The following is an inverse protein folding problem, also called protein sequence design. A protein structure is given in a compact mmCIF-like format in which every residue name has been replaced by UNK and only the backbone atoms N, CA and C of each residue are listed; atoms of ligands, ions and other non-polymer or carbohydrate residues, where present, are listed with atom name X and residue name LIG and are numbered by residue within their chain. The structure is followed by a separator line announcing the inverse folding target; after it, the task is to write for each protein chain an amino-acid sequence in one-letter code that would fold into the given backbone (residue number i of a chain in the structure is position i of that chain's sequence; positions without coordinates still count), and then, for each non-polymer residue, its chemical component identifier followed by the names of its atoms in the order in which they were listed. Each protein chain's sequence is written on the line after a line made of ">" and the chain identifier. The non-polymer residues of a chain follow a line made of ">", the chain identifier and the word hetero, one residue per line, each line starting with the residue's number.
data_IF_414610198996
#
_entry.id   IF_414610198996
#
_cell.length_a   1.000
_cell.length_b   1.000
_cell.length_c   1.000
_cell.angle_alpha   90.00
_cell.angle_beta   90.00
_cell.angle_gamma   90.00
#
_symmetry.space_group_name_H-M   'P 1'
#
loop_
_entity.id
_entity.type
_entity.pdbx_description
1 polymer ?
#
# COMPACT_ATOMS: atom_id res chain seq x y z
N UNK A 1 17.93 12.09 -53.83
CA UNK A 1 17.90 12.48 -52.18
C UNK A 1 16.52 13.70 -52.63
N UNK A 2 15.40 13.95 -52.49
CA UNK A 2 14.64 14.87 -52.72
C UNK A 2 14.46 15.44 -51.22
N UNK A 3 14.09 16.99 -51.51
CA UNK A 3 14.52 18.15 -50.31
C UNK A 3 13.15 17.81 -49.05
N UNK A 4 12.10 17.07 -49.57
CA UNK A 4 10.84 16.21 -48.96
C UNK A 4 11.43 15.64 -47.49
N UNK A 5 12.37 14.63 -48.18
CA UNK A 5 12.59 13.35 -47.26
C UNK A 5 14.10 14.34 -46.38
N UNK A 6 14.66 14.65 -46.10
CA UNK A 6 15.62 15.74 -45.72
C UNK A 6 14.83 16.69 -44.62
N UNK A 7 13.70 17.72 -45.64
CA UNK A 7 12.90 18.11 -44.04
C UNK A 7 12.33 16.71 -42.86
N UNK A 8 11.46 15.36 -43.65
CA UNK A 8 11.04 14.41 -42.76
C UNK A 8 11.94 14.37 -41.81
N UNK A 9 13.11 13.96 -42.08
CA UNK A 9 14.10 13.41 -41.87
C UNK A 9 14.54 14.54 -40.31
N UNK A 10 14.91 16.09 -40.98
CA UNK A 10 15.10 16.70 -39.84
C UNK A 10 13.98 17.01 -38.67
N UNK A 11 12.84 17.10 -39.37
CA UNK A 11 11.43 17.19 -38.43
C UNK A 11 10.85 16.12 -37.25
N UNK A 12 11.58 14.76 -37.76
CA UNK A 12 11.42 13.91 -37.02
C UNK A 12 12.70 13.75 -35.97
N UNK A 13 13.96 14.46 -36.20
CA UNK A 13 14.88 14.49 -35.58
C UNK A 13 14.58 15.32 -34.49
N UNK A 14 14.21 16.31 -35.13
CA UNK A 14 13.94 17.22 -33.93
C UNK A 14 12.93 17.16 -32.72
N UNK A 15 11.57 16.49 -33.12
CA UNK A 15 10.69 16.30 -32.70
C UNK A 15 10.74 14.68 -31.20
N UNK A 16 11.91 13.98 -31.64
CA UNK A 16 12.59 12.96 -30.85
C UNK A 16 13.63 13.85 -30.27
N UNK A 17 14.57 14.80 -30.52
CA UNK A 17 14.99 15.52 -29.50
C UNK A 17 14.19 16.24 -28.73
N UNK A 18 13.07 17.07 -28.93
CA UNK A 18 12.04 17.80 -28.26
C UNK A 18 11.61 17.02 -27.12
N UNK A 19 11.04 15.44 -27.61
CA UNK A 19 10.89 14.63 -25.94
C UNK A 19 11.91 13.96 -25.45
N UNK A 20 12.82 14.12 -26.10
CA UNK A 20 14.07 13.89 -25.14
C UNK A 20 14.21 14.68 -23.96
N UNK A 21 14.20 15.81 -24.77
CA UNK A 21 14.42 17.18 -24.00
C UNK A 21 13.41 17.56 -22.97
N UNK A 22 12.54 16.66 -22.89
CA UNK A 22 10.88 16.50 -21.48
C UNK A 22 11.21 15.78 -21.11
N UNK A 23 12.09 14.53 -20.78
CA UNK A 23 11.54 13.46 -20.08
C UNK A 23 12.25 13.74 -18.83
N UNK A 24 11.64 13.48 -17.38
CA UNK A 24 12.11 13.56 -16.57
C UNK A 24 12.94 12.65 -16.27
N UNK A 25 13.06 11.69 -16.50
CA UNK A 25 14.01 10.45 -16.04
C UNK A 25 14.23 9.80 -17.36
N UNK A 26 15.07 8.79 -17.38
CA UNK A 26 15.72 7.82 -18.14
C UNK A 26 15.60 6.32 -17.92
N UNK A 27 15.64 5.17 -18.03
CA UNK A 27 15.92 3.91 -17.87
C UNK A 27 17.70 3.58 -18.28
N UNK A 28 18.30 3.31 -16.89
CA UNK A 28 19.92 3.17 -17.35
C UNK A 28 20.01 2.06 -17.69
N UNK A 29 21.34 1.35 -18.17
CA UNK A 29 21.77 -0.02 -18.68
C UNK A 29 21.78 -0.94 -17.09
N UNK A 30 21.99 -0.50 -16.11
CA UNK A 30 22.19 -0.57 -14.71
C UNK A 30 20.93 -1.79 -14.56
N UNK A 31 20.58 -2.72 -14.61
CA UNK A 31 19.51 -3.60 -13.94
C UNK A 31 19.53 -4.76 -13.01
N UNK A 32 18.47 -5.32 -12.67
CA UNK A 32 18.05 -6.45 -12.07
C UNK A 32 17.29 -7.29 -12.02
N UNK A 33 17.77 -8.47 -12.17
CA UNK A 33 16.22 -9.56 -11.94
C UNK A 33 16.03 -9.68 -10.71
N UNK A 34 14.55 -9.24 -10.79
CA UNK A 34 13.41 -9.39 -9.59
C UNK A 34 11.80 -10.36 -10.17
N UNK A 35 11.66 -11.86 -9.45
CA UNK A 35 10.84 -12.26 -9.15
C UNK A 35 10.77 -12.82 -11.22
N UNK A 36 11.64 -12.80 -11.67
CA UNK A 36 11.53 -13.50 -13.26
C UNK A 36 11.56 -12.18 -14.11
N UNK A 37 11.73 -10.85 -13.64
CA UNK A 37 11.50 -9.93 -14.72
C UNK A 37 12.78 -9.28 -14.22
N UNK A 38 13.57 -8.12 -15.41
CA UNK A 38 14.68 -7.04 -15.55
C UNK A 38 13.60 -5.85 -15.19
N UNK A 39 14.59 -5.66 -14.27
CA UNK A 39 14.26 -4.07 -14.14
C UNK A 39 15.46 -3.24 -13.89
N UNK A 40 15.08 -2.21 -14.26
CA UNK A 40 16.23 -0.66 -14.81
C UNK A 40 16.17 0.17 -14.13
N UNK A 41 17.24 0.44 -13.12
CA UNK A 41 17.37 1.22 -12.59
C UNK A 41 17.03 2.61 -13.49
N UNK A 42 16.61 3.90 -12.49
CA UNK A 42 16.39 5.05 -13.27
C UNK A 42 17.73 6.15 -12.38
N UNK A 43 17.22 6.73 -13.73
CA UNK A 43 18.28 8.64 -13.43
C UNK A 43 17.74 9.90 -13.96
N UNK A 44 17.42 10.73 -13.11
CA UNK A 44 16.89 12.03 -13.44
C UNK A 44 17.75 13.18 -14.49
N UNK A 45 17.10 13.14 -15.58
CA UNK A 45 17.46 14.02 -16.67
C UNK A 45 17.35 15.37 -16.21
N UNK A 46 16.52 15.82 -15.33
CA UNK A 46 16.20 16.89 -14.89
C UNK A 46 15.94 17.20 -13.55
N UNK A 47 15.96 18.31 -12.46
CA UNK A 47 15.62 18.53 -11.38
C UNK A 47 14.45 18.35 -11.09
N UNK A 48 13.80 17.95 -9.92
CA UNK A 48 12.43 18.08 -9.63
C UNK A 48 12.16 17.99 -7.90
N UNK A 49 11.36 18.62 -7.53
CA UNK A 49 10.93 18.02 -5.92
C UNK A 49 12.33 18.51 -5.38
N UNK A 50 12.61 17.45 -4.54
CA UNK A 50 14.28 16.97 -3.81
C UNK A 50 15.42 16.33 -4.62
N UNK A 51 14.79 16.09 -6.27
CA UNK A 51 15.87 15.08 -7.10
C UNK A 51 16.52 16.09 -7.59
N UNK A 52 17.56 15.99 -7.38
CA UNK A 52 18.90 16.50 -8.53
C UNK A 52 19.08 15.78 -10.05
N UNK A 53 19.36 17.01 -10.68
CA UNK A 53 19.69 16.09 -11.89
C UNK A 53 21.13 15.26 -12.15
N UNK A 54 21.05 14.12 -13.35
CA UNK A 54 21.55 13.05 -12.27
C UNK A 54 21.93 11.94 -11.55
N UNK A 55 20.69 12.36 -10.48
CA UNK A 55 20.35 11.20 -9.56
C UNK A 55 20.07 10.10 -9.81
N UNK A 56 20.18 9.22 -9.34
CA UNK A 56 20.01 7.91 -9.80
C UNK A 56 18.91 7.18 -8.15
N UNK A 57 18.13 6.78 -9.21
CA UNK A 57 16.54 6.40 -8.60
C UNK A 57 16.66 4.84 -8.18
N UNK A 58 15.63 4.19 -8.41
CA UNK A 58 15.55 2.43 -7.49
C UNK A 58 15.16 2.21 -9.12
N UNK A 59 14.48 1.08 -9.21
CA UNK A 59 14.35 0.24 -10.58
C UNK A 59 13.05 -0.34 -11.05
N UNK A 60 12.67 0.24 -11.87
CA UNK A 60 11.54 0.18 -12.93
C UNK A 60 11.10 -1.13 -14.12
N UNK A 61 10.51 -1.39 -14.10
CA UNK A 61 10.34 -2.37 -15.40
C UNK A 61 10.63 -1.63 -16.94
N UNK A 62 9.29 -0.71 -16.88
CA UNK A 62 9.56 -0.17 -18.34
C UNK A 62 8.99 1.69 -17.34
N UNK A 63 9.45 2.15 -18.54
CA UNK A 63 8.88 3.58 -18.60
C UNK A 63 7.81 4.45 -17.59
N UNK A 64 6.25 3.18 -18.09
CA UNK A 64 5.23 3.42 -17.93
C UNK A 64 4.64 3.37 -16.08
N UNK A 65 5.78 2.56 -15.47
CA UNK A 65 5.79 2.56 -14.11
C UNK A 65 6.04 3.90 -13.38
N UNK A 66 6.31 5.17 -13.73
CA UNK A 66 6.52 6.17 -13.51
C UNK A 66 6.53 6.86 -14.20
N UNK A 67 5.58 7.34 -14.17
CA UNK A 67 5.04 9.36 -14.60
C UNK A 67 6.23 10.16 -14.85
N UNK A 68 6.61 10.65 -16.00
CA UNK A 68 7.34 11.72 -16.61
C UNK A 68 7.26 13.09 -16.04
N UNK A 69 5.59 13.43 -15.56
CA UNK A 69 5.37 14.65 -15.14
C UNK A 69 5.49 14.45 -13.54
N UNK A 70 5.13 15.87 -13.15
CA UNK A 70 5.26 15.71 -11.48
C UNK A 70 6.37 15.71 -10.94
N UNK A 71 6.25 15.25 -9.46
CA UNK A 71 7.55 14.64 -8.70
C UNK A 71 7.84 13.74 -8.32
N UNK A 72 6.81 12.56 -8.88
CA UNK A 72 6.59 11.88 -8.34
C UNK A 72 8.03 10.47 -8.92
N UNK A 73 8.62 10.19 -7.66
CA UNK A 73 10.34 9.24 -7.75
C UNK A 73 10.42 7.91 -6.83
N UNK A 74 10.83 7.50 -7.96
CA UNK A 74 11.02 5.73 -7.15
C UNK A 74 12.87 6.22 -6.73
N UNK A 75 12.83 5.41 -5.36
CA UNK A 75 14.36 5.63 -5.22
C UNK A 75 15.20 4.57 -4.28
N UNK A 76 16.34 4.41 -3.85
CA UNK A 76 16.90 3.53 -3.08
C UNK A 76 16.89 1.96 -3.69
N UNK A 77 16.65 1.23 -3.12
CA UNK A 77 16.31 -0.24 -3.69
C UNK A 77 14.84 -0.65 -3.99
N UNK A 78 13.91 0.85 -4.15
CA UNK A 78 12.71 -0.08 -4.29
C UNK A 78 11.91 -0.37 -5.81
N UNK A 79 11.08 -1.01 -6.13
CA UNK A 79 11.03 -1.72 -7.08
C UNK A 79 9.58 -1.45 -7.94
N UNK A 80 9.42 -0.86 -9.04
CA UNK A 80 8.55 -0.77 -9.55
C UNK A 80 8.22 -1.89 -10.76
N UNK A 81 6.98 -2.65 -10.42
CA UNK A 81 6.53 -3.41 -12.13
C UNK A 81 5.60 -4.04 -12.31
N UNK A 82 5.14 -4.85 -13.25
CA UNK A 82 3.78 -5.22 -13.89
C UNK A 82 3.08 -3.89 -14.62
N UNK A 83 2.34 -3.95 -14.21
CA UNK A 83 1.12 -2.59 -14.38
C UNK A 83 1.11 -1.25 -13.51
N UNK A 84 1.81 -1.55 -12.29
CA UNK A 84 2.07 -0.56 -11.65
C UNK A 84 2.09 0.45 -11.93
N UNK A 85 1.71 1.75 -11.37
CA UNK A 85 2.11 2.88 -11.71
C UNK A 85 2.20 3.52 -10.35
N UNK A 86 2.82 5.13 -10.21
CA UNK A 86 3.51 5.77 -9.74
C UNK A 86 3.70 7.38 -10.04
N UNK A 87 2.80 7.98 -10.11
CA UNK A 87 2.68 9.63 -10.59
C UNK A 87 1.56 10.91 -9.08
N UNK A 88 1.84 11.36 -9.80
CA UNK A 88 1.92 12.92 -8.97
C UNK A 88 3.15 13.37 -8.47
N UNK A 89 2.99 13.55 -7.22
CA UNK A 89 3.85 13.88 -6.10
C UNK A 89 4.05 12.36 -5.05
N UNK A 90 4.15 11.18 -5.72
CA UNK A 90 3.96 10.04 -4.56
C UNK A 90 5.49 9.47 -5.00
N UNK A 91 6.17 8.61 -3.20
CA UNK A 91 7.25 8.57 -3.05
C UNK A 91 7.58 7.17 -3.07
N UNK A 92 8.25 6.31 -4.03
CA UNK A 92 8.58 4.82 -3.17
C UNK A 92 9.88 4.79 -2.95
N UNK A 93 10.45 4.46 -2.12
CA UNK A 93 12.16 4.23 -1.66
C UNK A 93 12.06 2.94 -0.76
N UNK A 94 13.05 3.11 -0.47
CA UNK A 94 13.88 2.24 0.43
C UNK A 94 13.98 0.66 -0.09
N UNK A 95 13.37 -0.33 0.55
CA UNK A 95 13.38 -1.52 -0.42
C UNK A 95 11.88 -2.29 -1.08
N UNK A 96 11.00 -0.75 -0.61
CA UNK A 96 9.77 -1.08 -0.90
C UNK A 96 9.13 -1.51 -2.06
N UNK A 97 8.17 -2.29 -2.71
CA UNK A 97 8.21 -3.06 -4.01
C UNK A 97 6.48 -2.31 -4.23
N UNK A 98 6.08 -2.00 -5.50
CA UNK A 98 4.90 -1.82 -6.19
C UNK A 98 4.31 -2.52 -7.08
N UNK A 99 3.48 -3.86 -7.14
CA UNK A 99 3.68 -4.27 -8.21
C UNK A 99 2.05 -4.80 -8.71
N UNK A 100 2.11 -5.57 -9.88
CA UNK A 100 0.66 -5.89 -10.23
C UNK A 100 0.14 -4.52 -11.16
N UNK A 101 -1.47 -4.30 -10.39
CA UNK A 101 -1.93 -3.05 -11.59
C UNK A 101 -2.32 -1.96 -10.28
N UNK A 102 -1.14 -2.00 -9.11
CA UNK A 102 -1.21 -1.38 -8.26
C UNK A 102 -0.79 0.25 -8.40
N UNK A 103 -1.58 0.85 -7.82
CA UNK A 103 -1.34 2.71 -8.19
C UNK A 103 -0.70 3.47 -6.85
N UNK A 104 -0.26 4.19 -6.65
CA UNK A 104 0.71 4.87 -5.72
C UNK A 104 0.18 6.41 -6.10
N UNK A 105 -0.26 7.44 -5.93
CA UNK A 105 -0.57 8.65 -6.08
C UNK A 105 -0.82 9.80 -5.28
N UNK A 106 -0.90 11.00 -5.66
CA UNK A 106 -0.53 12.56 -4.43
C UNK A 106 0.32 12.42 -4.23
N UNK A 107 0.42 12.95 -2.59
CA UNK A 107 2.09 12.84 -1.81
C UNK A 107 2.01 11.46 -1.06
N UNK A 108 1.31 10.38 -1.64
CA UNK A 108 1.29 9.06 -0.64
C UNK A 108 3.09 8.95 -0.91
N UNK A 109 3.36 8.38 0.24
CA UNK A 109 4.54 7.55 0.73
C UNK A 109 4.40 5.99 0.70
N UNK A 110 5.35 4.87 -0.36
CA UNK A 110 5.01 3.85 0.08
C UNK A 110 7.09 3.25 0.51
N UNK A 111 7.63 2.78 1.88
CA UNK A 111 8.94 3.06 2.07
C UNK A 111 9.44 2.18 3.04
N UNK A 112 10.74 1.56 3.65
CA UNK A 112 10.90 0.36 4.23
C UNK A 112 11.07 -0.96 3.21
N UNK A 113 10.60 -1.73 3.41
CA UNK A 113 10.00 -3.12 3.24
C UNK A 113 8.51 -3.50 2.74
N UNK A 114 7.90 -2.27 2.53
CA UNK A 114 6.68 -2.06 2.22
C UNK A 114 6.02 -2.45 0.90
N UNK A 115 4.98 -3.39 1.12
CA UNK A 115 4.78 -4.00 -0.44
C UNK A 115 3.37 -3.28 -0.53
N UNK A 116 3.39 -2.93 -2.31
CA UNK A 116 1.90 -2.80 -2.58
C UNK A 116 1.76 -3.62 -3.79
N UNK A 117 0.54 -4.27 -3.67
CA UNK A 117 0.63 -5.15 -5.21
C UNK A 117 -1.05 -5.70 -5.26
N UNK A 118 -1.51 -6.24 -6.67
CA UNK A 118 -2.36 -6.46 -6.87
C UNK A 118 -3.42 -5.48 -7.62
N UNK A 119 -4.77 -5.08 -7.37
CA UNK A 119 -5.20 -3.47 -7.85
C UNK A 119 -5.24 -2.49 -6.66
N UNK A 120 -4.42 -2.64 -5.60
CA UNK A 120 -4.21 -1.78 -4.66
C UNK A 120 -3.65 -0.25 -4.67
N UNK A 121 -4.69 0.64 -3.87
CA UNK A 121 -4.03 1.78 -4.57
C UNK A 121 -3.96 2.76 -3.24
N UNK A 122 -2.76 3.59 -3.05
CA UNK A 122 -2.73 4.30 -2.16
C UNK A 122 -2.27 6.15 -2.99
N UNK A 123 -2.66 6.86 -2.18
CA UNK A 123 -3.40 7.71 -2.20
C UNK A 123 -3.58 9.27 -1.08
N UNK A 124 -3.46 10.49 -2.16
CA UNK A 124 -3.87 11.00 -0.69
C UNK A 124 -2.06 11.64 -0.12
N UNK A 125 -1.91 11.91 1.06
CA UNK A 125 -0.87 12.22 2.26
C UNK A 125 -0.78 10.65 2.76
N UNK A 126 -1.22 9.68 2.04
CA UNK A 126 -1.07 8.25 2.78
C UNK A 126 0.25 7.84 3.10
N UNK A 127 0.46 6.75 4.07
CA UNK A 127 2.14 6.67 4.23
C UNK A 127 1.87 4.96 4.00
N UNK A 128 2.73 3.80 3.62
CA UNK A 128 2.76 2.95 4.23
C UNK A 128 4.64 2.32 4.33
N UNK A 129 4.36 1.76 4.71
CA UNK A 129 6.44 1.84 5.61
C UNK A 129 6.51 0.53 6.92
N UNK A 130 7.48 0.10 6.87
CA UNK A 130 8.21 -1.22 8.02
C UNK A 130 7.39 -2.53 6.84
N UNK A 131 7.31 -3.39 7.30
CA UNK A 131 6.98 -4.68 6.47
C UNK A 131 5.30 -4.60 6.41
N UNK A 132 4.81 -3.76 5.70
CA UNK A 132 3.42 -3.45 5.71
C UNK A 132 3.06 -3.86 4.35
N UNK A 133 2.00 -4.43 4.47
CA UNK A 133 1.42 -5.25 2.64
C UNK A 133 0.22 -4.59 2.73
N UNK A 134 -0.14 -3.61 1.62
CA UNK A 134 -1.55 -3.39 1.01
C UNK A 134 -1.76 -4.18 -0.18
N UNK A 135 -2.82 -5.03 -0.27
CA UNK A 135 -2.90 -6.06 -1.54
C UNK A 135 -4.47 -6.03 -1.72
N UNK A 136 -5.06 -6.73 -3.21
CA UNK A 136 -6.22 -6.81 -3.58
C UNK A 136 -6.99 -5.32 -4.08
N UNK A 137 -7.74 -5.80 -3.80
CA UNK A 137 -8.22 -3.94 -4.12
C UNK A 137 -8.54 -3.13 -3.05
N UNK A 138 -7.61 -3.26 -2.11
CA UNK A 138 -7.67 -2.05 -0.88
C UNK A 138 -7.15 -0.81 -1.19
N UNK A 139 -7.91 -0.13 -0.57
CA UNK A 139 -7.16 1.19 -0.62
C UNK A 139 -7.07 1.80 0.56
N UNK A 140 -5.82 2.86 0.58
CA UNK A 140 -5.34 3.58 1.49
C UNK A 140 -5.38 4.88 1.16
N UNK A 141 -5.62 5.95 2.00
CA UNK A 141 -5.87 7.34 1.52
C UNK A 141 -6.97 8.34 2.43
N UNK A 142 -6.19 9.71 1.97
CA UNK A 142 -6.18 10.92 3.58
C UNK A 142 -4.80 10.44 3.69
N UNK A 143 -5.20 10.77 4.97
CA UNK A 143 -3.02 10.75 6.20
C UNK A 143 -3.19 9.70 7.00
N UNK A 144 -4.30 8.50 6.05
CA UNK A 144 -3.97 7.21 6.94
C UNK A 144 -2.64 6.49 6.80
N UNK A 145 -2.10 6.02 7.62
CA UNK A 145 -0.63 5.16 7.95
C UNK A 145 -1.05 3.67 8.10
N UNK A 146 -0.53 2.85 7.51
CA UNK A 146 -0.31 1.65 7.65
C UNK A 146 0.77 1.23 7.78
N UNK A 147 1.62 0.45 8.75
CA UNK A 147 2.86 0.27 8.87
C UNK A 147 3.22 -0.76 10.04
N UNK A 148 4.38 -1.42 10.54
CA UNK A 148 4.76 -2.26 10.69
C UNK A 148 4.44 -3.95 9.88
N UNK A 149 4.16 -4.49 10.41
CA UNK A 149 3.92 -6.15 9.60
C UNK A 149 2.15 -6.19 9.14
N UNK A 150 1.36 -5.18 9.47
CA UNK A 150 -0.12 -4.95 9.40
C UNK A 150 -0.58 -5.10 7.53
N UNK A 151 -1.19 -6.27 7.82
CA UNK A 151 -2.15 -6.30 6.11
C UNK A 151 -3.13 -5.56 6.15
N UNK A 152 -3.19 -5.28 4.95
CA UNK A 152 -5.02 -4.62 4.30
C UNK A 152 -4.93 -4.94 2.90
N UNK A 153 -6.11 -6.22 2.91
CA UNK A 153 -6.51 -6.40 1.78
C UNK A 153 -7.75 -6.82 1.39
N UNK A 154 -7.96 -7.08 0.42
CA UNK A 154 -9.40 -7.28 -0.25
C UNK A 154 -10.00 -6.18 -0.74
N UNK A 155 -11.47 -5.58 -0.37
CA UNK A 155 -11.81 -4.54 -0.83
C UNK A 155 -11.65 -3.31 0.78
N UNK A 156 -10.49 -3.64 1.11
CA UNK A 156 -10.51 -2.61 2.51
C UNK A 156 -10.39 -1.38 2.46
N UNK A 157 -10.79 -0.66 2.90
CA UNK A 157 -10.45 1.03 2.96
C UNK A 157 -10.03 2.02 4.13
N UNK A 158 -9.03 2.02 4.22
CA UNK A 158 -8.46 2.65 5.16
C UNK A 158 -8.06 4.44 4.90
N UNK A 159 -8.54 4.70 5.50
CA UNK A 159 -8.87 6.67 4.99
C UNK A 159 -8.54 7.89 6.56
N UNK A 160 -8.82 8.81 5.79
CA UNK A 160 -9.10 9.94 6.65
C UNK A 160 -7.61 9.94 7.70
N UNK A 161 -7.43 10.03 9.25
CA UNK A 161 -6.55 9.80 10.16
C UNK A 161 -6.24 9.01 10.66
N UNK A 162 -6.48 7.35 9.92
CA UNK A 162 -6.50 6.06 10.27
C UNK A 162 -5.28 5.41 10.65
N UNK A 163 -5.07 4.69 11.30
CA UNK A 163 -3.74 4.25 11.43
C UNK A 163 -3.71 2.94 12.02
N UNK A 164 -3.26 1.82 11.14
CA UNK A 164 -3.33 0.63 10.98
C UNK A 164 -1.79 -0.01 11.48
N UNK A 165 -1.51 -0.63 12.17
CA UNK A 165 0.37 -0.67 12.78
C UNK A 165 0.12 -1.97 13.64
N UNK A 166 1.60 -2.32 13.44
CA UNK A 166 1.73 -3.92 14.25
C UNK A 166 1.49 -4.92 13.60
N UNK A 167 0.78 -6.08 14.37
CA UNK A 167 0.22 -6.85 13.42
C UNK A 167 -1.10 -7.27 13.19
N UNK A 168 -1.65 -5.88 12.53
CA UNK A 168 -2.97 -5.88 12.38
C UNK A 168 -2.86 -6.44 11.02
N UNK A 169 -4.67 -7.06 10.98
CA UNK A 169 -5.04 -7.55 9.73
C UNK A 169 -6.50 -7.37 9.60
N UNK A 170 -6.49 -6.39 8.12
CA UNK A 170 -8.08 -5.77 8.18
C UNK A 170 -8.09 -6.17 6.63
N UNK A 171 -9.14 -6.54 6.51
CA UNK A 171 -9.97 -7.12 5.27
C UNK A 171 -11.27 -7.21 4.94
N UNK A 172 -11.67 -8.00 3.73
CA UNK A 172 -12.67 -8.04 3.29
C UNK A 172 -13.25 -6.57 2.77
N UNK A 173 -14.52 -6.06 3.52
CA UNK A 173 -14.95 -4.82 3.51
C UNK A 173 -14.98 -3.91 4.76
N UNK A 174 -13.34 -4.08 5.17
CA UNK A 174 -13.25 -3.11 6.05
C UNK A 174 -13.23 -1.36 5.97
N UNK A 175 -13.85 -0.69 6.66
CA UNK A 175 -13.86 0.58 6.80
C UNK A 175 -13.33 1.20 7.57
N UNK A 176 -12.10 1.70 7.63
CA UNK A 176 -10.91 2.29 8.75
C UNK A 176 -10.74 3.56 8.67
N UNK A 177 -11.81 4.47 9.05
CA UNK A 177 -11.52 5.81 9.07
C UNK A 177 -10.95 7.17 9.93
N UNK A 178 -10.84 6.48 10.95
CA UNK A 178 -10.54 7.03 12.00
C UNK A 178 -9.49 5.62 12.72
N UNK A 179 -9.01 5.94 14.05
CA UNK A 179 -7.90 5.14 14.75
C UNK A 179 -9.07 4.10 15.76
N UNK A 180 -10.04 5.42 16.12
CA UNK A 180 -10.99 4.28 16.90
C UNK A 180 -12.17 3.50 16.40
N UNK A 181 -11.89 3.08 14.84
CA UNK A 181 -12.39 2.06 14.02
C UNK A 181 -11.68 0.64 14.15
N UNK A 182 -10.57 0.89 14.70
CA UNK A 182 -9.76 -0.13 14.80
C UNK A 182 -9.29 -0.90 16.35
N UNK A 183 -9.35 -1.50 16.88
CA UNK A 183 -8.28 -2.27 17.86
C UNK A 183 -8.26 -3.49 18.00
N UNK A 184 -6.58 -3.43 18.18
CA UNK A 184 -5.79 -4.41 18.12
C UNK A 184 -5.42 -4.92 19.81
N UNK A 185 -5.39 -6.52 20.31
CA UNK A 185 -5.09 -6.57 20.94
C UNK A 185 -4.14 -8.01 20.82
N UNK A 186 -2.63 -8.05 21.26
CA UNK A 186 -1.73 -8.80 21.14
C UNK A 186 -1.55 -9.77 22.42
N UNK A 187 -0.78 -11.26 22.00
CA UNK A 187 -0.44 -12.31 22.53
C UNK A 187 -1.45 -12.75 24.11
N UNK A 188 -2.40 -12.80 22.98
CA UNK A 188 -3.83 -13.58 23.91
C UNK A 188 -4.18 -14.75 23.23
N UNK A 189 -4.49 -16.17 24.18
CA UNK A 189 -5.81 -17.11 23.30
C UNK A 189 -3.86 -18.32 23.76
N UNK A 190 -4.15 -19.47 22.87
CA UNK A 190 -3.42 -20.47 23.07
C UNK A 190 -1.87 -20.49 22.26
N UNK A 191 -2.31 -19.76 21.56
CA UNK A 191 -1.57 -19.52 20.28
C UNK A 191 -0.22 -18.79 20.83
N UNK A 192 -0.76 -17.50 21.68
CA UNK A 192 0.13 -16.06 21.98
C UNK A 192 -0.36 -15.01 20.61
N UNK A 193 -0.94 -15.26 19.90
CA UNK A 193 -1.51 -14.10 18.37
C UNK A 193 -1.87 -12.52 18.41
N UNK A 194 -1.90 -12.48 17.83
CA UNK A 194 -2.75 -10.93 17.74
C UNK A 194 -4.21 -11.02 17.29
N UNK A 195 -5.11 -10.42 17.86
CA UNK A 195 -6.53 -10.31 17.24
C UNK A 195 -6.72 -9.07 16.78
N UNK A 196 -6.96 -8.49 15.60
CA UNK A 196 -7.59 -7.30 15.10
C UNK A 196 -9.16 -7.35 14.92
N UNK A 197 -9.61 -6.41 15.51
CA UNK A 197 -11.00 -6.10 15.75
C UNK A 197 -11.74 -4.70 14.75
N UNK A 198 -11.93 -4.76 13.87
CA UNK A 198 -12.29 -3.39 12.88
C UNK A 198 -13.55 -3.02 12.25
N UNK A 199 -14.06 -1.88 11.85
CA UNK A 199 -15.20 -1.70 11.28
C UNK A 199 -15.87 -1.86 9.61
N UNK A 200 -16.54 -2.61 9.65
CA UNK A 200 -16.89 -3.21 7.96
C UNK A 200 -17.54 -2.08 7.60
N UNK A 201 -18.03 -2.54 6.36
CA UNK A 201 -19.12 -1.01 5.64
C UNK A 201 -20.28 -1.28 5.99
N UNK A 202 -20.82 -2.43 6.74
CA UNK A 202 -22.42 -2.35 7.08
C UNK A 202 -22.21 -1.47 8.59
N UNK A 203 -21.34 -1.28 8.91
CA UNK A 203 -21.38 -0.59 10.75
C UNK A 203 -20.85 -1.98 11.58
N UNK A 204 -20.88 -2.74 11.24
CA UNK A 204 -20.38 -4.19 12.48
C UNK A 204 -18.95 -4.57 12.99
N UNK A 205 -18.55 -4.90 13.72
CA UNK A 205 -17.72 -5.67 13.84
C UNK A 205 -16.79 -6.54 13.61
N UNK A 206 -15.75 -6.74 12.44
CA UNK A 206 -15.22 -7.72 12.13
C UNK A 206 -13.95 -8.36 12.63
N UNK A 207 -13.41 -9.27 13.37
CA UNK A 207 -12.54 -10.30 13.76
C UNK A 207 -11.83 -11.15 13.01
N UNK A 208 -10.50 -10.43 13.11
CA UNK A 208 -9.42 -11.37 12.37
C UNK A 208 -8.50 -11.66 13.73
N UNK A 209 -8.55 -13.42 13.41
CA UNK A 209 -7.78 -13.31 14.71
C UNK A 209 -7.16 -15.08 14.36
N UNK A 210 -5.97 -15.09 13.74
CA UNK A 210 -5.29 -16.30 13.56
C UNK A 210 -5.71 -16.70 12.08
N UNK A 211 -6.06 -17.73 11.89
CA UNK A 211 -7.17 -18.15 10.86
C UNK A 211 -8.54 -17.69 11.22
N UNK A 212 -9.11 -17.23 11.83
CA UNK A 212 -10.35 -16.91 11.78
C UNK A 212 -10.83 -15.39 11.07
N UNK A 213 -11.68 -15.24 10.55
CA UNK A 213 -12.10 -14.16 9.86
C UNK A 213 -13.66 -14.27 9.87
N UNK A 214 -13.95 -13.30 10.80
CA UNK A 214 -15.75 -13.44 10.78
C UNK A 214 -16.50 -12.10 11.55
N UNK A 215 -17.28 -11.86 12.20
CA UNK A 215 -18.49 -11.11 12.85
C UNK A 215 -17.78 -11.08 13.87
N UNK A 216 -17.66 -10.46 14.83
CA UNK A 216 -17.74 -10.53 16.27
C UNK A 216 -18.66 -11.66 17.11
N UNK A 217 -20.14 -11.54 17.06
CA UNK A 217 -20.60 -12.39 17.32
C UNK A 217 -20.23 -14.10 17.16
N UNK A 218 -19.97 -14.16 15.86
CA UNK A 218 -19.31 -15.65 15.57
C UNK A 218 -18.14 -16.06 16.41
N UNK A 219 -17.29 -14.98 16.37
CA UNK A 219 -15.87 -14.76 17.10
C UNK A 219 -16.25 -15.43 18.84
N UNK A 220 -17.09 -14.71 18.82
CA UNK A 220 -17.66 -15.05 20.85
C UNK A 220 -18.44 -16.12 20.61
N UNK A 221 -19.30 -17.14 19.62
CA UNK A 221 -19.47 -18.01 19.35
C UNK A 221 -18.37 -19.05 19.28
N UNK A 222 -17.52 -18.66 18.85
CA UNK A 222 -16.17 -19.91 18.57
C UNK A 222 -15.29 -19.98 19.57
N UNK A 223 -15.22 -18.72 20.44
CA UNK A 223 -14.45 -18.82 21.50
C UNK A 223 -14.87 -19.46 22.66
N UNK A 224 -16.13 -19.79 23.13
CA UNK A 224 -16.97 -20.05 23.70
C UNK A 224 -16.87 -22.04 23.61
N UNK A 225 -17.11 -22.31 22.43
CA UNK A 225 -17.01 -23.52 21.53
C UNK A 225 -16.00 -24.25 22.22
N UNK A 226 -14.72 -22.95 22.39
CA UNK A 226 -13.59 -23.81 21.88
C UNK A 226 -12.39 -23.74 23.31
N UNK A 227 -12.96 -22.44 24.01
CA UNK A 227 -12.57 -22.41 24.80
C UNK A 227 -13.11 -22.46 26.55
N UNK A 228 -14.22 -22.82 26.31
CA UNK A 228 -15.11 -22.87 27.36
C UNK A 228 -14.48 -23.44 28.88
N UNK A 229 -14.42 -22.49 30.18
CA UNK A 229 -14.03 -22.69 30.97
C UNK A 229 -12.78 -22.48 31.34
N UNK A 230 -11.76 -22.08 30.52
CA UNK A 230 -10.32 -21.75 30.50
C UNK A 230 -10.06 -20.56 31.04
N UNK A 231 -8.64 -20.42 30.78
CA UNK A 231 -8.41 -18.30 31.05
C UNK A 231 -8.31 -17.60 29.80
N UNK A 232 -8.33 -18.47 28.68
CA UNK A 232 -8.45 -18.12 27.06
C UNK A 232 -9.57 -17.57 26.48
N UNK A 233 -10.78 -18.52 27.47
CA UNK A 233 -12.29 -17.93 27.16
C UNK A 233 -12.33 -16.65 27.55
N UNK A 234 -12.01 -15.97 28.94
CA UNK A 234 -12.17 -14.68 29.90
C UNK A 234 -11.25 -14.24 29.13
N UNK A 235 -10.42 -14.12 28.67
CA UNK A 235 -9.29 -13.19 27.55
C UNK A 235 -9.78 -12.91 26.57
N UNK A 236 -10.47 -13.27 25.80
CA UNK A 236 -11.08 -13.22 24.09
C UNK A 236 -12.52 -12.52 25.00
N UNK A 237 -13.09 -12.97 26.15
CA UNK A 237 -14.47 -12.33 25.98
C UNK A 237 -14.33 -11.23 26.47
N UNK A 238 -13.45 -10.09 27.52
CA UNK A 238 -12.72 -9.33 28.10
C UNK A 238 -12.06 -8.33 26.33
N UNK A 239 -11.80 -8.72 25.96
CA UNK A 239 -11.02 -8.52 24.35
C UNK A 239 -12.31 -7.89 23.70
N UNK A 240 -13.18 -8.11 23.29
CA UNK A 240 -14.65 -8.51 22.61
C UNK A 240 -15.27 -7.23 23.36
N UNK A 241 -16.03 -7.03 24.78
CA UNK A 241 -15.97 -6.46 25.09
C UNK A 241 -15.53 -4.85 25.53
N UNK A 242 -13.99 -4.88 25.32
CA UNK A 242 -12.96 -3.74 24.78
C UNK A 242 -13.21 -3.80 23.54
N UNK A 243 -13.40 -4.24 22.54
CA UNK A 243 -13.69 -3.83 21.08
C UNK A 243 -14.70 -3.55 20.55
N UNK A 244 -16.21 -3.80 21.73
CA UNK A 244 -17.31 -3.67 21.50
C UNK A 244 -17.32 -1.73 22.13
N UNK A 245 -16.49 -1.40 23.36
CA UNK A 245 -16.28 -0.05 23.48
C UNK A 245 -16.01 0.71 23.26
N UNK A 246 -14.65 0.26 22.61
CA UNK A 246 -13.66 1.31 21.78
C UNK A 246 -14.00 1.59 20.30
N UNK A 247 -14.83 0.65 19.68
CA UNK A 247 -14.68 0.87 18.17
C UNK A 247 -16.91 1.75 18.01
N UNK A 248 -15.67 2.93 17.38
CA UNK A 248 -17.23 3.52 17.23
C UNK A 248 -17.92 3.44 15.68
N UNK A 249 -18.75 4.33 15.63
CA UNK A 249 -20.33 4.77 14.57
C UNK A 249 -20.23 2.89 14.06
N UNK A 250 -20.34 1.82 15.32
CA UNK A 250 -21.19 1.01 14.74
C UNK A 250 -22.68 0.49 15.06
N UNK A 251 -23.41 -0.11 14.26
CA UNK A 251 -24.95 -0.25 14.57
C UNK A 251 -24.78 -1.14 15.28
N UNK A 252 -25.63 -1.07 16.56
CA UNK A 252 -25.71 -2.37 17.70
C UNK A 252 -26.51 -3.26 16.92
N UNK A 253 -25.92 -4.48 17.31
CA UNK A 253 -26.73 -6.41 17.26
C UNK A 253 -28.06 -5.48 18.28
N UNK A 254 -29.16 -5.88 17.43
CA UNK A 254 -30.22 -6.23 18.58
C UNK A 254 -30.15 -7.62 18.80
#
# INVERSE_FOLDING_TARGET
>A
MTIVTAIQIYTYSREREEKQMSKKFELTTESIMYFGRTLFRIKALVGFGNVETGELGGYIEKEENLDQSGNAWVSGNACVFGNACVFGNAWVSGNAWVSGDACVFGDACVFDDACVSGNARVSGDACVFGDACVFGDARVSGNARVSGDARVSGDARVSGNACVYGNACVYGDARVSKSTHLFQVGCIGSRHGFTTFYRTKNKRIHVACGCFSGDIDEFEKKVIKNHAGTKHEKTYRAAIELAKAQIEDVEGGE
#
